data_IF_789840211523
#
_entry.id   IF_789840211523
#
_cell.length_a   1.000
_cell.length_b   1.000
_cell.length_c   1.000
_cell.angle_alpha   90.00
_cell.angle_beta   90.00
_cell.angle_gamma   90.00
#
_symmetry.space_group_name_H-M   'P 1'
#
loop_
_entity.id
_entity.type
_entity.pdbx_description
1 polymer ?
#
# COMPACT_ATOMS: atom_id res chain seq x y z
N UNK A 1 -66.28 24.60 33.83
CA UNK A 1 -66.74 23.33 34.16
C UNK A 1 -66.51 22.93 35.23
N UNK A 2 -67.35 22.79 36.52
CA UNK A 2 -66.37 21.88 37.06
C UNK A 2 -66.31 20.78 37.39
N UNK A 3 -65.53 20.05 38.13
CA UNK A 3 -64.70 19.01 38.23
C UNK A 3 -66.30 17.62 38.40
N UNK A 4 -67.45 18.36 39.19
CA UNK A 4 -68.64 17.73 39.60
C UNK A 4 -69.27 17.23 38.20
N UNK A 5 -69.50 18.53 37.52
CA UNK A 5 -70.43 18.47 36.15
C UNK A 5 -69.00 16.96 34.88
N UNK A 6 -68.18 17.14 35.05
CA UNK A 6 -67.26 15.83 34.21
C UNK A 6 -67.77 15.07 34.58
N UNK A 7 -67.79 14.31 36.17
CA UNK A 7 -67.83 13.30 36.74
C UNK A 7 -69.40 12.83 36.36
N UNK A 8 -70.92 13.65 36.25
CA UNK A 8 -71.74 13.65 35.73
C UNK A 8 -72.09 12.99 34.55
N UNK A 9 -70.95 13.82 33.89
CA UNK A 9 -71.54 13.45 32.33
C UNK A 9 -70.79 11.67 31.67
N UNK A 10 -69.91 11.99 32.74
CA UNK A 10 -69.33 10.49 32.54
C UNK A 10 -70.36 9.56 32.94
N UNK A 11 -70.91 9.22 34.22
CA UNK A 11 -72.24 8.60 34.60
C UNK A 11 -73.33 8.73 34.06
N UNK A 12 -73.54 9.78 33.17
CA UNK A 12 -75.31 9.76 32.57
C UNK A 12 -74.89 9.21 31.18
N UNK A 13 -73.68 9.57 30.53
CA UNK A 13 -73.29 8.65 29.43
C UNK A 13 -72.45 7.40 29.37
N UNK A 14 -72.48 6.79 30.35
CA UNK A 14 -71.32 5.41 30.57
C UNK A 14 -71.99 4.34 29.57
N UNK A 15 -73.43 4.24 29.20
CA UNK A 15 -73.69 3.26 28.37
C UNK A 15 -72.97 3.22 27.05
N UNK A 16 -72.65 4.86 26.38
CA UNK A 16 -72.17 5.20 25.48
C UNK A 16 -70.28 4.84 25.61
N UNK A 17 -70.30 5.06 26.25
CA UNK A 17 -68.77 5.28 27.11
C UNK A 17 -68.02 3.36 26.64
N UNK A 18 -68.80 3.06 27.60
CA UNK A 18 -68.58 1.31 27.37
C UNK A 18 -68.87 0.72 25.77
N UNK A 19 -70.18 1.19 25.17
CA UNK A 19 -70.40 0.28 23.84
C UNK A 19 -69.13 0.88 23.14
N UNK A 20 -68.62 2.28 22.81
CA UNK A 20 -67.44 2.72 22.41
C UNK A 20 -66.27 1.85 22.38
N UNK A 21 -65.54 2.47 23.93
CA UNK A 21 -64.78 1.14 24.45
C UNK A 21 -64.97 -0.36 23.79
N UNK A 22 -66.07 -1.00 24.27
CA UNK A 22 -66.68 -2.18 23.98
C UNK A 22 -66.48 -2.91 21.82
N UNK A 23 -66.70 -1.60 21.23
CA UNK A 23 -66.82 -2.00 19.89
C UNK A 23 -65.35 -1.87 19.27
N UNK A 24 -64.36 -0.68 20.04
CA UNK A 24 -63.34 -0.15 19.83
C UNK A 24 -61.91 -1.71 20.16
N UNK A 25 -62.43 -2.25 21.61
CA UNK A 25 -61.77 -3.37 21.30
C UNK A 25 -62.19 -4.28 21.11
N UNK A 26 -63.26 -5.27 20.65
CA UNK A 26 -63.65 -6.13 19.84
C UNK A 26 -62.92 -5.97 18.34
N UNK A 27 -62.95 -4.77 17.88
CA UNK A 27 -62.68 -4.54 16.39
C UNK A 27 -61.04 -4.73 16.17
N UNK A 28 -60.08 -4.26 17.53
CA UNK A 28 -58.74 -4.45 17.89
C UNK A 28 -58.97 -5.70 17.84
N UNK A 29 -59.33 -6.55 18.85
CA UNK A 29 -59.03 -7.87 19.10
C UNK A 29 -59.89 -9.06 17.81
N UNK A 30 -60.70 -8.59 17.33
CA UNK A 30 -60.78 -9.15 15.69
C UNK A 30 -59.75 -8.65 14.82
N UNK A 31 -59.39 -7.79 14.63
CA UNK A 31 -58.51 -7.25 13.40
C UNK A 31 -57.11 -8.11 13.94
N UNK A 32 -56.76 -7.87 14.86
CA UNK A 32 -55.53 -8.76 15.48
C UNK A 32 -55.20 -10.08 15.23
N UNK A 33 -56.33 -11.05 15.73
CA UNK A 33 -56.83 -12.64 15.35
C UNK A 33 -56.61 -12.88 14.07
N UNK A 34 -57.02 -11.84 12.93
CA UNK A 34 -57.20 -12.51 11.79
C UNK A 34 -56.13 -12.09 10.96
N UNK A 35 -55.23 -11.04 11.89
CA UNK A 35 -53.87 -10.98 10.71
C UNK A 35 -53.02 -12.19 10.99
N UNK A 36 -52.57 -12.45 9.78
CA UNK A 36 -51.34 -13.91 9.45
C UNK A 36 -50.08 -13.28 10.68
N UNK A 37 -49.29 -14.59 11.53
CA UNK A 37 -48.60 -14.54 12.49
C UNK A 37 -47.61 -14.89 12.10
N UNK A 38 -46.46 -13.69 12.21
CA UNK A 38 -44.89 -13.25 11.91
C UNK A 38 -43.97 -14.19 12.91
N UNK A 39 -43.17 -14.17 11.97
CA UNK A 39 -42.15 -15.11 13.09
C UNK A 39 -41.00 -14.22 12.66
N UNK A 40 -39.99 -13.77 13.77
CA UNK A 40 -38.75 -12.70 13.82
C UNK A 40 -37.62 -14.23 14.26
N UNK A 41 -36.71 -14.90 13.10
CA UNK A 41 -35.49 -15.05 13.22
C UNK A 41 -34.08 -14.23 13.91
N UNK A 42 -33.58 -14.31 14.54
CA UNK A 42 -32.60 -14.04 14.46
C UNK A 42 -30.86 -14.74 14.90
N UNK A 43 -30.26 -14.28 14.38
CA UNK A 43 -28.48 -14.70 14.15
C UNK A 43 -27.43 -13.64 14.66
N UNK A 44 -26.91 -14.23 15.63
CA UNK A 44 -25.63 -13.13 16.03
C UNK A 44 -24.36 -13.43 15.08
N UNK A 45 -24.03 -12.93 14.80
CA UNK A 45 -22.42 -12.42 14.19
C UNK A 45 -21.65 -11.81 14.97
N UNK A 46 -20.22 -12.41 15.07
CA UNK A 46 -19.34 -11.60 15.36
C UNK A 46 -18.16 -11.15 14.66
N UNK A 47 -18.01 -9.61 14.73
CA UNK A 47 -16.60 -9.38 13.78
C UNK A 47 -15.77 -9.02 14.50
N UNK A 48 -14.67 -9.93 14.03
CA UNK A 48 -13.58 -9.36 14.54
C UNK A 48 -12.60 -8.44 14.11
N UNK A 49 -12.99 -7.44 14.87
CA UNK A 49 -11.92 -6.73 14.93
C UNK A 49 -10.48 -6.68 15.22
N UNK A 50 -9.63 -7.45 14.95
CA UNK A 50 -8.32 -7.38 15.42
C UNK A 50 -7.63 -5.76 14.62
N UNK A 51 -7.54 -5.16 15.60
CA UNK A 51 -6.69 -3.87 15.84
C UNK A 51 -5.61 -3.92 15.45
N UNK A 52 -5.17 -4.64 14.99
CA UNK A 52 -3.81 -4.66 14.16
C UNK A 52 -4.21 -5.87 13.30
N UNK A 53 -3.42 -4.93 11.61
CA UNK A 53 -3.99 -5.85 10.08
C UNK A 53 -2.60 -7.06 10.50
N UNK A 54 -3.46 -8.00 10.20
CA UNK A 54 -2.81 -9.38 10.01
C UNK A 54 -1.87 -9.31 9.44
N UNK A 55 -1.12 -8.78 8.67
CA UNK A 55 -0.12 -8.70 7.58
C UNK A 55 1.02 -7.55 7.77
N UNK A 56 0.85 -6.28 8.05
CA UNK A 56 1.41 -5.15 8.33
C UNK A 56 1.86 -5.24 10.28
N UNK A 57 0.97 -5.85 10.89
CA UNK A 57 1.11 -5.92 12.42
C UNK A 57 1.09 -3.93 12.97
N UNK A 58 0.06 -3.18 12.26
CA UNK A 58 -0.30 -1.57 12.13
C UNK A 58 -1.71 -2.02 12.98
N UNK A 59 -1.58 -1.21 13.98
CA UNK A 59 -2.77 -0.85 15.21
C UNK A 59 -3.47 0.21 14.01
N UNK A 60 -4.54 -0.16 13.96
CA UNK A 60 -5.26 0.91 13.03
C UNK A 60 -6.40 1.72 14.58
N UNK A 61 -6.05 2.72 14.11
CA UNK A 61 -6.85 4.17 15.20
C UNK A 61 -8.40 3.47 15.83
N UNK A 62 -8.75 3.27 17.23
CA UNK A 62 -9.81 3.21 17.58
C UNK A 62 -11.14 4.23 17.41
N UNK A 63 -10.60 5.41 16.66
CA UNK A 63 -11.61 6.08 16.60
C UNK A 63 -12.45 5.86 15.21
N UNK A 64 -11.85 4.44 14.15
CA UNK A 64 -12.48 4.32 12.97
C UNK A 64 -13.61 3.47 13.36
N UNK A 65 -13.66 2.25 14.75
CA UNK A 65 -14.90 1.53 15.08
C UNK A 65 -16.18 1.87 14.34
N UNK A 66 -16.74 3.32 14.78
CA UNK A 66 -18.20 3.68 14.95
C UNK A 66 -18.47 3.54 12.97
N UNK A 67 -17.28 3.83 12.29
CA UNK A 67 -17.32 3.62 10.87
C UNK A 67 -17.04 1.98 10.10
N UNK A 68 -16.46 1.65 10.82
CA UNK A 68 -16.43 0.03 10.54
C UNK A 68 -17.83 -0.65 10.86
N UNK A 69 -18.34 -0.42 11.55
CA UNK A 69 -19.57 -1.01 12.08
C UNK A 69 -20.28 -0.60 10.82
N UNK A 70 -20.83 0.71 10.82
CA UNK A 70 -21.59 1.16 9.54
C UNK A 70 -21.62 0.39 8.16
N UNK A 71 -20.13 0.38 7.97
CA UNK A 71 -19.42 -0.34 6.98
C UNK A 71 -20.06 -1.38 6.30
N UNK A 72 -19.99 -2.46 7.87
CA UNK A 72 -20.69 -4.15 7.35
C UNK A 72 -21.96 -3.84 7.58
N UNK A 73 -22.80 -3.41 8.37
CA UNK A 73 -23.69 -2.99 8.42
C UNK A 73 -24.53 -3.03 6.66
N UNK A 74 -23.49 -2.17 6.06
CA UNK A 74 -24.10 -1.86 4.73
C UNK A 74 -23.84 -2.54 3.68
N UNK A 75 -22.85 -4.00 4.00
CA UNK A 75 -22.34 -5.05 3.30
C UNK A 75 -23.32 -5.63 3.32
N UNK A 76 -23.54 -6.43 4.91
CA UNK A 76 -24.64 -7.07 5.26
C UNK A 76 -26.01 -7.11 4.78
N UNK A 77 -26.18 -5.46 4.21
CA UNK A 77 -27.76 -5.21 3.81
C UNK A 77 -27.52 -4.81 1.72
N UNK A 78 -26.22 -5.33 1.42
CA UNK A 78 -26.28 -5.35 0.16
C UNK A 78 -27.03 -5.97 -0.84
N UNK A 79 -27.34 -5.48 -2.10
CA UNK A 79 -28.02 -6.48 -2.77
C UNK A 79 -26.69 -7.39 -3.50
N UNK A 80 -26.01 -7.62 -3.49
CA UNK A 80 -24.32 -8.76 -3.49
C UNK A 80 -25.01 -9.59 -2.78
N UNK A 81 -24.72 -9.77 -1.10
CA UNK A 81 -25.22 -10.29 -0.38
C UNK A 81 -26.59 -10.84 -0.23
N UNK A 82 -27.93 -9.85 -0.62
CA UNK A 82 -28.97 -10.54 -0.86
C UNK A 82 -29.50 -11.53 -1.88
N UNK A 83 -28.62 -10.94 -3.29
CA UNK A 83 -29.11 -11.73 -4.13
C UNK A 83 -28.48 -12.90 -4.41
N UNK A 84 -27.10 -13.34 -3.32
CA UNK A 84 -26.71 -14.74 -3.00
C UNK A 84 -27.15 -15.72 -2.30
N UNK A 85 -28.25 -15.21 -1.40
CA UNK A 85 -28.65 -15.68 -0.38
C UNK A 85 -30.20 -16.46 -1.08
N UNK A 86 -30.87 -15.53 -2.44
CA UNK A 86 -31.62 -15.88 -3.13
C UNK A 86 -31.22 -16.92 -3.87
N UNK A 87 -29.70 -16.66 -4.62
CA UNK A 87 -29.06 -17.92 -5.24
C UNK A 87 -29.17 -19.91 -4.30
N UNK A 88 -28.61 -19.61 -3.17
CA UNK A 88 -28.52 -20.18 -2.65
C UNK A 88 -29.59 -21.37 -1.78
N UNK A 89 -30.63 -20.13 -1.62
CA UNK A 89 -31.68 -20.75 -1.40
C UNK A 89 -32.43 -21.50 -2.49
N UNK A 90 -32.65 -21.35 -3.53
CA UNK A 90 -32.79 -21.37 -4.98
C UNK A 90 -34.71 -20.74 -4.97
N UNK A 91 -34.22 -19.56 -4.08
CA UNK A 91 -35.44 -19.13 -4.28
C UNK A 91 -36.74 -18.94 -5.73
N UNK A 92 -35.85 -18.16 -6.70
CA UNK A 92 -36.04 -18.14 -8.04
C UNK A 92 -36.91 -19.11 -9.08
N UNK A 93 -36.46 -20.14 -8.45
CA UNK A 93 -37.36 -21.49 -9.17
C UNK A 93 -38.39 -21.72 -8.81
N UNK A 94 -39.24 -21.55 -8.03
CA UNK A 94 -40.16 -21.56 -7.83
C UNK A 94 -41.52 -21.18 -8.57
N UNK A 95 -42.47 -21.67 -9.40
CA UNK A 95 -43.42 -21.44 -9.83
C UNK A 95 -44.47 -20.25 -9.56
N UNK A 96 -44.59 -20.42 -7.90
CA UNK A 96 -45.30 -19.28 -7.42
C UNK A 96 -44.79 -18.11 -7.06
N UNK A 97 -42.92 -18.11 -6.92
CA UNK A 97 -42.53 -16.35 -7.14
C UNK A 97 -42.56 -16.13 -8.48
N UNK A 98 -42.29 -16.64 -9.29
CA UNK A 98 -42.76 -16.15 -10.57
C UNK A 98 -43.75 -15.72 -10.83
N UNK A 99 -45.11 -16.36 -10.74
CA UNK A 99 -46.02 -15.73 -10.93
C UNK A 99 -46.39 -14.58 -10.04
N UNK A 100 -45.57 -14.48 -8.59
CA UNK A 100 -45.75 -13.27 -7.82
C UNK A 100 -44.86 -11.84 -8.68
N UNK A 101 -43.61 -12.43 -9.38
CA UNK A 101 -42.54 -11.48 -9.93
C UNK A 101 -43.61 -10.85 -11.04
N UNK A 102 -44.12 -12.17 -11.91
CA UNK A 102 -44.99 -11.26 -13.21
C UNK A 102 -46.29 -10.09 -13.02
N UNK A 103 -46.74 -10.86 -11.47
CA UNK A 103 -47.94 -10.10 -11.17
C UNK A 103 -47.32 -8.32 -10.39
N UNK A 104 -46.56 -8.21 -9.67
CA UNK A 104 -45.63 -7.25 -9.42
C UNK A 104 -44.72 -6.39 -10.19
N UNK A 105 -44.40 -6.68 -11.50
CA UNK A 105 -43.22 -6.07 -11.78
C UNK A 105 -43.67 -6.18 -13.75
N UNK A 106 -44.92 -6.81 -13.99
CA UNK A 106 -45.31 -6.92 -15.16
C UNK A 106 -44.14 -7.66 -16.23
N UNK A 107 -43.31 -8.42 -15.42
CA UNK A 107 -41.94 -9.11 -16.38
C UNK A 107 -41.19 -8.37 -16.32
N UNK A 108 -40.83 -7.25 -16.14
CA UNK A 108 -39.77 -6.38 -16.35
C UNK A 108 -38.54 -6.17 -15.02
N UNK A 109 -37.34 -6.42 -15.68
CA UNK A 109 -36.23 -6.91 -14.35
C UNK A 109 -36.18 -8.25 -14.38
N UNK A 110 -34.91 -8.23 -13.19
CA UNK A 110 -34.42 -9.73 -12.96
C UNK A 110 -35.54 -10.25 -11.65
N UNK A 111 -35.55 -11.08 -12.11
CA UNK A 111 -36.60 -11.62 -10.46
C UNK A 111 -35.49 -12.07 -9.39
N UNK A 112 -34.32 -12.73 -9.88
CA UNK A 112 -33.29 -11.90 -8.71
C UNK A 112 -33.33 -11.27 -7.63
N UNK A 113 -32.87 -9.98 -8.43
CA UNK A 113 -33.15 -8.33 -7.83
C UNK A 113 -34.29 -8.37 -6.88
N UNK A 114 -35.11 -8.29 -8.05
CA UNK A 114 -36.26 -8.25 -7.49
C UNK A 114 -36.93 -8.74 -6.04
N UNK A 115 -36.61 -10.11 -5.88
CA UNK A 115 -36.15 -10.97 -4.52
C UNK A 115 -35.24 -10.78 -3.55
N UNK A 116 -33.90 -10.12 -3.80
CA UNK A 116 -32.92 -9.55 -3.34
C UNK A 116 -33.89 -8.60 -2.17
N UNK A 117 -34.49 -7.47 -3.49
CA UNK A 117 -35.19 -6.19 -2.98
C UNK A 117 -36.31 -6.29 -1.63
N UNK A 118 -36.89 -7.58 -2.15
CA UNK A 118 -37.90 -8.05 -1.28
C UNK A 118 -37.32 -8.45 0.40
N UNK A 119 -36.67 -9.62 0.14
CA UNK A 119 -35.62 -9.88 1.31
C UNK A 119 -34.88 -9.02 2.12
N UNK A 120 -34.11 -8.10 1.96
CA UNK A 120 -33.89 -6.73 2.16
C UNK A 120 -35.05 -5.86 2.86
N UNK A 121 -36.22 -5.50 2.40
CA UNK A 121 -37.52 -4.92 3.14
C UNK A 121 -37.70 -5.55 4.47
N UNK A 122 -37.62 -6.84 4.31
CA UNK A 122 -38.01 -7.62 5.66
C UNK A 122 -36.67 -7.53 6.47
N UNK A 123 -35.77 -7.31 6.35
CA UNK A 123 -34.41 -7.83 7.06
C UNK A 123 -34.62 -6.96 7.60
N UNK A 124 -33.73 -6.73 9.03
CA UNK A 124 -33.44 -6.20 10.28
C UNK A 124 -32.09 -6.64 10.78
N UNK A 125 -31.07 -5.07 10.69
CA UNK A 125 -29.57 -5.47 11.25
C UNK A 125 -29.66 -4.44 12.45
N UNK A 126 -29.08 -4.77 13.44
CA UNK A 126 -29.04 -4.16 14.44
C UNK A 126 -27.81 -4.63 15.20
N UNK A 127 -26.63 -3.62 15.18
CA UNK A 127 -26.12 -3.66 15.97
C UNK A 127 -25.97 -3.91 17.87
N UNK A 128 -25.44 -5.05 18.58
CA UNK A 128 -25.43 -4.66 19.80
C UNK A 128 -24.85 -3.90 20.45
N UNK A 129 -25.07 -3.07 21.48
CA UNK A 129 -24.72 -1.75 22.04
C UNK A 129 -23.69 -1.94 22.99
N UNK A 130 -22.09 -1.42 22.16
CA UNK A 130 -20.84 -1.88 23.17
C UNK A 130 -20.26 -2.54 22.38
N UNK A 131 -20.88 -3.63 21.75
CA UNK A 131 -20.15 -5.00 20.97
C UNK A 131 -19.86 -4.90 19.70
N UNK A 132 -18.79 -5.72 19.39
CA UNK A 132 -18.33 -6.21 17.97
C UNK A 132 -19.48 -6.94 17.49
N UNK A 133 -20.54 -7.38 17.88
CA UNK A 133 -21.90 -8.19 17.29
C UNK A 133 -22.75 -7.34 16.92
N UNK A 134 -23.38 -8.14 15.43
CA UNK A 134 -24.61 -7.57 15.06
C UNK A 134 -25.44 -8.70 15.24
N UNK A 135 -26.57 -8.37 15.44
CA UNK A 135 -27.98 -9.28 14.88
C UNK A 135 -28.47 -9.17 13.72
N UNK A 136 -28.79 -10.03 13.04
CA UNK A 136 -29.38 -10.05 11.66
C UNK A 136 -30.68 -10.45 11.85
N UNK A 137 -31.62 -9.89 11.93
CA UNK A 137 -33.22 -10.58 11.92
C UNK A 137 -33.89 -10.63 10.80
N UNK A 138 -34.62 -11.26 10.24
CA UNK A 138 -35.95 -11.35 9.35
C UNK A 138 -36.85 -11.93 9.59
N UNK A 139 -38.25 -11.25 9.42
CA UNK A 139 -39.50 -11.65 9.93
C UNK A 139 -40.41 -12.61 8.56
N UNK A 140 -40.91 -13.46 8.77
CA UNK A 140 -41.18 -14.53 7.82
C UNK A 140 -42.89 -15.31 8.40
N UNK A 141 -43.30 -15.57 7.58
CA UNK A 141 -44.62 -16.02 7.99
C UNK A 141 -44.67 -17.68 8.54
N UNK A 142 -43.35 -18.00 7.78
CA UNK A 142 -42.42 -19.16 8.38
C UNK A 142 -41.77 -19.37 9.08
N UNK A 143 -41.53 -20.20 10.78
CA UNK A 143 -40.54 -19.87 11.22
C UNK A 143 -39.01 -20.59 10.63
N UNK A 144 -39.72 -21.71 9.83
CA UNK A 144 -38.38 -22.50 9.30
C UNK A 144 -37.49 -21.73 8.13
N UNK A 145 -38.28 -21.09 7.30
CA UNK A 145 -37.91 -20.03 6.17
C UNK A 145 -36.71 -18.68 6.72
N UNK A 146 -37.56 -18.46 7.99
CA UNK A 146 -37.07 -17.36 8.68
C UNK A 146 -35.66 -17.55 8.92
N UNK A 147 -35.19 -18.53 9.61
CA UNK A 147 -34.40 -19.32 10.34
C UNK A 147 -33.23 -19.29 9.41
N UNK A 148 -34.02 -20.30 7.96
CA UNK A 148 -33.17 -20.55 6.66
C UNK A 148 -32.29 -19.15 6.25
N UNK A 149 -33.95 -18.30 5.87
CA UNK A 149 -32.88 -16.83 5.32
C UNK A 149 -31.73 -15.73 5.94
N UNK A 150 -31.97 -15.98 7.64
CA UNK A 150 -30.69 -14.95 8.38
C UNK A 150 -29.91 -16.12 8.12
N UNK A 151 -29.54 -17.29 8.58
CA UNK A 151 -28.50 -18.33 8.25
C UNK A 151 -28.28 -18.29 6.94
N UNK A 152 -28.66 -18.06 5.70
CA UNK A 152 -28.20 -17.80 4.53
C UNK A 152 -27.18 -16.97 4.57
N UNK A 153 -27.78 -15.12 5.07
CA UNK A 153 -27.31 -14.15 5.11
C UNK A 153 -26.13 -14.08 5.76
N UNK A 154 -25.69 -15.02 7.26
CA UNK A 154 -24.93 -14.77 8.09
C UNK A 154 -23.85 -15.56 6.97
N UNK A 155 -24.17 -16.75 6.49
CA UNK A 155 -22.95 -17.36 5.97
C UNK A 155 -22.52 -16.67 4.20
N UNK A 156 -23.32 -16.04 3.49
CA UNK A 156 -22.86 -15.67 2.51
C UNK A 156 -22.17 -14.32 2.68
N UNK A 157 -22.46 -13.27 3.96
CA UNK A 157 -21.81 -12.07 4.40
C UNK A 157 -20.44 -13.02 4.55
N UNK A 158 -20.23 -13.95 5.33
CA UNK A 158 -18.95 -14.28 5.40
C UNK A 158 -17.95 -14.56 4.54
N UNK A 159 -18.38 -15.01 3.71
CA UNK A 159 -18.09 -15.55 1.48
C UNK A 159 -17.98 -14.18 1.04
N UNK A 160 -19.10 -13.01 1.22
CA UNK A 160 -18.70 -11.45 0.69
C UNK A 160 -17.49 -10.94 1.18
N UNK A 161 -17.17 -11.04 2.70
CA UNK A 161 -16.44 -10.04 3.25
C UNK A 161 -15.18 -11.24 2.86
N UNK A 162 -14.72 -12.30 2.97
CA UNK A 162 -13.50 -13.01 2.43
C UNK A 162 -13.11 -12.52 1.24
N UNK A 163 -14.60 -12.58 -0.21
CA UNK A 163 -13.62 -11.97 -1.38
C UNK A 163 -13.60 -10.18 -1.53
N UNK A 164 -14.46 -9.66 -0.19
CA UNK A 164 -13.35 -8.31 -0.43
C UNK A 164 -12.48 -8.07 -0.15
N UNK A 165 -11.93 -8.78 0.45
CA UNK A 165 -10.39 -8.91 1.11
C UNK A 165 -8.97 -9.92 -0.41
N UNK A 166 -9.75 -10.85 -0.51
CA UNK A 166 -8.91 -11.49 -1.59
C UNK A 166 -9.29 -11.33 -3.11
N UNK A 167 -9.98 -10.49 -3.56
CA UNK A 167 -10.68 -10.12 -4.70
C UNK A 167 -9.15 -9.20 -5.22
N UNK A 168 -8.96 -8.18 -4.60
CA UNK A 168 -7.94 -6.80 -4.81
C UNK A 168 -6.63 -7.39 -5.23
N UNK A 169 -6.46 -8.75 -3.69
CA UNK A 169 -5.11 -9.35 -3.64
C UNK A 169 -4.91 -10.17 -5.03
N UNK A 170 -5.72 -10.86 -5.43
CA UNK A 170 -5.34 -11.75 -6.53
C UNK A 170 -5.43 -10.83 -7.79
N UNK A 171 -6.19 -9.66 -8.06
CA UNK A 171 -6.07 -9.16 -9.32
C UNK A 171 -4.26 -8.18 -8.98
N UNK A 172 -4.10 -8.02 -8.10
CA UNK A 172 -2.54 -7.56 -7.83
C UNK A 172 -1.44 -8.67 -7.76
N UNK A 173 -1.88 -9.59 -7.25
CA UNK A 173 -1.18 -10.92 -7.81
C UNK A 173 -0.70 -11.10 -9.05
N UNK A 174 -1.53 -11.46 -9.65
CA UNK A 174 -2.03 -11.26 -11.43
C UNK A 174 -1.01 -10.37 -12.14
N UNK A 175 -1.32 -9.26 -11.59
CA UNK A 175 -0.16 -8.31 -11.91
C UNK A 175 1.17 -8.21 -11.67
N UNK A 176 1.51 -8.39 -10.27
CA UNK A 176 2.86 -8.96 -9.99
C UNK A 176 3.61 -9.91 -10.58
N UNK A 177 2.93 -11.15 -11.00
CA UNK A 177 3.14 -12.26 -11.49
C UNK A 177 4.06 -11.91 -13.10
N UNK A 178 3.10 -11.64 -13.90
CA UNK A 178 3.31 -10.77 -15.03
C UNK A 178 4.14 -10.04 -15.18
N UNK A 179 4.44 -8.82 -13.77
CA UNK A 179 5.78 -8.22 -13.79
C UNK A 179 6.65 -9.09 -13.60
N UNK A 180 7.12 -10.04 -12.68
CA UNK A 180 8.18 -10.77 -12.54
C UNK A 180 8.53 -11.71 -13.28
N UNK A 181 7.71 -11.79 -14.84
CA UNK A 181 8.20 -12.47 -15.54
C UNK A 181 8.67 -11.89 -16.62
N UNK A 182 8.30 -10.42 -16.78
CA UNK A 182 9.21 -9.63 -17.77
C UNK A 182 10.35 -8.99 -16.63
N UNK A 183 10.47 -8.88 -15.80
CA UNK A 183 11.80 -8.35 -15.16
C UNK A 183 13.02 -10.05 -14.90
N UNK A 184 12.31 -11.08 -14.85
CA UNK A 184 13.22 -12.11 -14.87
C UNK A 184 14.05 -11.95 -16.54
N UNK A 185 13.04 -11.93 -17.83
CA UNK A 185 13.34 -12.09 -18.90
C UNK A 185 14.19 -10.79 -18.80
N UNK A 186 14.28 -9.65 -18.60
CA UNK A 186 14.99 -8.22 -18.53
C UNK A 186 16.41 -8.87 -17.11
N UNK A 187 16.49 -9.51 -16.23
CA UNK A 187 17.40 -10.08 -15.89
C UNK A 187 18.34 -10.94 -16.58
N UNK A 188 17.87 -12.23 -16.95
CA UNK A 188 18.06 -13.22 -17.61
C UNK A 188 18.98 -12.08 -19.37
N UNK A 189 18.56 -11.59 -19.70
CA UNK A 189 18.83 -10.58 -21.18
C UNK A 189 20.33 -9.52 -20.26
N UNK A 190 20.30 -8.76 -18.94
CA UNK A 190 21.32 -8.35 -18.95
C UNK A 190 22.76 -9.36 -18.59
N UNK A 191 21.61 -10.28 -17.53
CA UNK A 191 22.73 -11.51 -17.53
C UNK A 191 24.18 -12.16 -19.07
N UNK A 192 22.70 -12.21 -19.99
CA UNK A 192 23.44 -12.95 -21.09
C UNK A 192 24.62 -11.72 -21.80
N UNK A 193 24.36 -10.11 -21.74
CA UNK A 193 24.46 -9.15 -22.31
C UNK A 193 26.38 -8.97 -21.48
N UNK A 194 25.60 -8.84 -20.31
CA UNK A 194 27.49 -9.01 -19.26
C UNK A 194 28.21 -10.61 -19.31
N UNK A 195 27.49 -11.40 -20.09
CA UNK A 195 28.22 -13.05 -20.40
C UNK A 195 28.93 -12.72 -21.65
N UNK A 196 28.27 -12.29 -22.88
CA UNK A 196 28.88 -11.94 -23.67
C UNK A 196 29.94 -10.80 -23.68
N UNK A 197 29.98 -10.14 -23.15
CA UNK A 197 31.03 -8.85 -23.51
C UNK A 197 32.28 -9.02 -22.88
N UNK A 198 32.11 -10.13 -21.46
CA UNK A 198 33.34 -10.47 -20.65
C UNK A 198 33.84 -11.99 -21.60
N UNK A 199 32.93 -12.76 -22.63
CA UNK A 199 33.92 -13.24 -23.76
C UNK A 199 34.38 -12.59 -24.49
N UNK A 200 33.90 -12.12 -25.15
CA UNK A 200 34.35 -11.08 -26.07
C UNK A 200 35.60 -10.51 -25.60
N UNK A 201 35.74 -10.00 -24.82
CA UNK A 201 36.99 -9.27 -24.21
C UNK A 201 37.92 -9.90 -23.50
N UNK A 202 37.90 -11.20 -23.26
CA UNK A 202 38.42 -12.05 -22.74
C UNK A 202 38.49 -11.94 -21.03
N UNK A 203 37.37 -11.36 -20.61
CA UNK A 203 37.75 -11.04 -18.89
C UNK A 203 37.15 -12.20 -18.03
N UNK A 204 38.12 -13.05 -17.35
CA UNK A 204 38.25 -14.18 -17.20
C UNK A 204 37.91 -14.12 -15.28
N UNK A 205 38.49 -12.88 -14.65
CA UNK A 205 37.94 -12.49 -13.81
C UNK A 205 37.88 -11.47 -13.51
N UNK A 206 36.94 -10.40 -13.11
CA UNK A 206 36.94 -8.55 -12.60
C UNK A 206 37.65 -8.50 -11.28
N UNK A 207 38.99 -8.34 -11.89
CA UNK A 207 40.13 -8.28 -10.34
C UNK A 207 40.55 -6.39 -10.69
N UNK A 208 39.74 -5.78 -10.43
CA UNK A 208 40.18 -4.44 -10.15
C UNK A 208 41.60 -4.20 -10.00
N UNK A 209 42.46 -5.14 -9.24
CA UNK A 209 43.49 -5.17 -9.38
C UNK A 209 44.86 -4.52 -10.36
N UNK A 210 44.26 -5.26 -11.14
CA UNK A 210 44.82 -5.21 -12.42
C UNK A 210 45.16 -3.61 -13.58
N UNK A 211 44.23 -2.81 -12.84
CA UNK A 211 44.48 -1.80 -13.36
C UNK A 211 45.12 -0.60 -12.73
N UNK A 212 45.17 -1.09 -11.36
CA UNK A 212 45.72 -0.01 -10.62
C UNK A 212 47.55 -0.79 -10.31
N UNK A 213 47.94 -2.45 -10.79
CA UNK A 213 49.50 -2.01 -10.80
C UNK A 213 49.60 -1.63 -12.63
N UNK A 214 48.98 -1.78 -13.41
CA UNK A 214 49.51 -0.86 -14.20
C UNK A 214 49.55 0.40 -14.82
N UNK A 215 48.89 1.01 -13.78
CA UNK A 215 49.35 2.48 -13.15
C UNK A 215 49.88 2.84 -12.39
N UNK A 216 50.61 1.64 -11.67
CA UNK A 216 51.64 2.12 -10.79
C UNK A 216 53.19 1.88 -11.89
N UNK A 217 52.95 1.02 -12.66
CA UNK A 217 53.94 0.83 -13.49
C UNK A 217 54.23 2.03 -14.72
N UNK A 218 53.07 2.51 -15.23
CA UNK A 218 52.81 3.62 -15.80
C UNK A 218 53.77 4.46 -15.36
N UNK A 219 53.30 4.51 -13.86
CA UNK A 219 53.88 5.91 -13.24
C UNK A 219 56.00 5.74 -12.85
N UNK A 220 56.41 4.34 -13.00
CA UNK A 220 57.62 4.49 -12.60
C UNK A 220 58.21 4.47 -14.04
N UNK A 221 57.76 4.11 -15.04
CA UNK A 221 58.49 4.55 -16.33
C UNK A 221 58.44 6.09 -16.54
N UNK A 222 57.50 6.66 -15.97
CA UNK A 222 57.28 7.91 -15.98
C UNK A 222 58.49 8.71 -15.37
N UNK A 223 58.60 8.17 -13.96
CA UNK A 223 60.08 8.61 -13.22
C UNK A 223 61.16 8.09 -14.02
N UNK A 224 61.28 7.16 -14.23
CA UNK A 224 62.28 6.52 -15.04
C UNK A 224 62.55 7.27 -16.37
N UNK A 225 61.62 7.64 -17.19
CA UNK A 225 61.99 8.41 -18.39
C UNK A 225 62.34 9.75 -17.98
N UNK A 226 61.86 10.51 -16.92
CA UNK A 226 62.51 11.91 -16.35
C UNK A 226 63.98 12.12 -16.19
N UNK A 227 64.09 10.79 -15.23
CA UNK A 227 65.31 10.54 -14.75
C UNK A 227 66.45 10.60 -16.42
N UNK A 228 66.24 9.38 -17.13
CA UNK A 228 66.95 9.39 -18.53
C UNK A 228 67.17 10.64 -19.41
N UNK A 229 66.43 11.53 -19.63
CA UNK A 229 65.63 12.75 -20.39
C UNK A 229 67.08 13.86 -19.41
N UNK A 230 67.12 13.69 -18.18
CA UNK A 230 68.07 14.65 -17.26
C UNK A 230 69.19 13.87 -18.30
N UNK A 231 69.96 13.05 -18.15
CA UNK A 231 71.01 12.13 -18.36
C UNK A 231 71.41 12.60 -20.16
N UNK A 232 70.70 11.84 -20.99
CA UNK A 232 70.61 12.53 -22.41
C UNK A 232 70.79 13.64 -22.90
N UNK A 233 70.44 15.28 -21.98
CA UNK A 233 70.78 16.23 -22.05
C UNK A 233 71.84 16.37 -21.24
N UNK A 234 72.25 16.27 -20.04
CA UNK A 234 73.77 16.05 -19.61
C UNK A 234 74.88 15.49 -20.87
N UNK A 235 74.42 14.34 -21.46
CA UNK A 235 75.29 13.69 -22.51
C UNK A 235 75.56 14.30 -23.68
N UNK A 236 74.15 15.27 -24.11
CA UNK A 236 73.89 16.07 -25.29
C UNK A 236 75.37 17.27 -25.01
N UNK A 237 75.02 18.02 -23.85
CA UNK A 237 75.86 19.23 -23.01
C UNK A 237 77.12 18.92 -23.23
N UNK A 238 77.48 17.80 -22.59
CA UNK A 238 79.30 17.11 -22.94
C UNK A 238 79.85 16.79 -24.35
N UNK A 239 79.00 16.64 -25.02
CA UNK A 239 79.12 16.10 -26.51
C UNK A 239 79.51 17.79 -27.58
N UNK A 240 78.55 18.61 -26.92
CA UNK A 240 79.21 19.71 -27.45
C UNK A 240 80.49 20.21 -27.13
N UNK A 241 80.56 19.98 -25.78
CA UNK A 241 81.38 20.80 -25.17
C UNK A 241 82.79 20.18 -25.49
N UNK A 242 83.12 18.99 -26.13
CA UNK A 242 83.98 18.13 -26.54
C UNK A 242 84.29 18.16 -27.91
N UNK A 243 83.48 18.76 -28.60
CA UNK A 243 83.37 18.84 -30.05
C UNK A 243 83.88 20.01 -30.05
N UNK A 244 83.94 21.02 -28.67
CA UNK A 244 84.28 22.58 -29.06
C UNK A 244 85.90 22.35 -27.86
N UNK A 245 86.54 21.19 -27.91
CA UNK A 245 88.15 20.94 -26.80
C UNK A 245 87.45 21.35 -25.50
N UNK A 246 86.36 21.83 -25.08
CA UNK A 246 86.63 22.38 -23.73
C UNK A 246 85.39 21.24 -23.03
N UNK A 247 85.11 20.14 -22.85
CA UNK A 247 84.92 19.01 -22.17
C UNK A 247 85.42 18.99 -20.94
N UNK A 248 85.03 18.69 -19.79
CA UNK A 248 85.85 18.09 -18.51
C UNK A 248 86.18 17.13 -18.47
N UNK A 249 85.95 16.10 -20.10
CA UNK A 249 85.95 14.71 -19.82
C UNK A 249 87.61 15.03 -20.41
N UNK A 250 87.88 15.59 -21.78
CA UNK A 250 88.70 16.40 -22.83
C UNK A 250 90.11 16.74 -21.86
N UNK A 251 89.29 17.79 -20.74
CA UNK A 251 90.44 18.30 -19.73
C UNK A 251 90.88 17.60 -19.00
N UNK A 252 90.45 16.66 -18.22
CA UNK A 252 90.73 15.65 -17.04
C UNK A 252 91.44 14.69 -17.88
N UNK A 253 91.35 14.28 -19.06
CA UNK A 253 92.12 12.67 -19.53
C UNK A 253 93.46 13.07 -19.52
N UNK A 254 94.40 11.80 -18.36
CA UNK A 254 95.25 11.89 -18.46
C UNK A 254 96.17 12.49 -19.64
N UNK A 255 96.13 11.20 -20.83
CA UNK A 255 96.58 11.33 -21.81
C UNK A 255 96.70 12.35 -22.13
N UNK A 256 95.44 13.05 -22.79
CA UNK A 256 95.54 14.70 -23.13
C UNK A 256 96.32 15.50 -22.33
N UNK A 257 96.53 15.91 -21.25
CA UNK A 257 96.86 16.39 -19.73
C UNK A 257 98.60 16.28 -20.14
N UNK A 258 98.94 14.69 -19.97
CA UNK A 258 100.24 14.24 -20.30
C UNK A 258 101.41 15.02 -21.77
N UNK A 259 99.99 15.08 -22.74
CA UNK A 259 100.41 15.53 -24.34
C UNK A 259 100.72 16.97 -24.42
N UNK A 260 99.73 17.64 -23.80
CA UNK A 260 99.83 19.06 -23.20
C UNK A 260 100.63 19.34 -22.43
N UNK A 261 101.51 19.08 -21.62
CA UNK A 261 102.52 19.44 -21.43
C UNK A 261 104.05 18.68 -22.12
N UNK A 262 104.05 18.20 -22.47
CA UNK A 262 104.95 17.59 -23.31
C UNK A 262 104.97 18.48 -24.65
N UNK A 263 103.73 18.93 -25.34
CA UNK A 263 103.72 19.65 -26.33
C UNK A 263 104.47 21.25 -25.56
N UNK A 264 103.55 21.38 -24.56
CA UNK A 264 104.11 22.98 -24.27
C UNK A 264 105.98 22.80 -23.87
N UNK A 265 106.10 21.62 -23.07
CA UNK A 265 107.48 21.90 -23.45
C UNK A 265 108.50 21.93 -24.93
N UNK A 266 107.92 20.80 -25.99
CA UNK A 266 108.45 21.40 -27.31
C UNK A 266 108.42 22.11 -28.23
N UNK A 267 107.46 23.12 -27.61
CA UNK A 267 107.35 24.69 -28.89
C UNK A 267 108.21 25.30 -27.63
N UNK A 268 107.69 25.39 -26.19
CA UNK A 268 109.56 26.33 -25.66
C UNK A 268 110.96 25.87 -26.26
N UNK A 269 110.74 24.54 -26.64
CA UNK A 269 112.44 24.22 -27.06
C UNK A 269 112.49 24.82 -28.39
N UNK A 270 111.57 24.59 -29.47
CA UNK A 270 111.60 25.09 -30.30
C UNK A 270 111.73 26.81 -30.65
N UNK A 271 110.95 27.20 -29.55
CA UNK A 271 111.18 29.10 -29.56
C UNK A 271 112.67 29.01 -29.17
N UNK A 272 113.24 28.55 -28.21
CA UNK A 272 114.57 29.08 -28.19
C UNK A 272 115.42 28.71 -29.13
N UNK A 273 115.00 27.73 -29.81
CA UNK A 273 115.92 27.12 -30.96
C UNK A 273 115.58 27.93 -32.05
N UNK A 274 114.55 28.41 -32.30
CA UNK A 274 114.13 29.64 -33.21
C UNK A 274 115.32 30.94 -33.11
N UNK A 275 115.41 31.18 -31.90
CA UNK A 275 115.99 32.51 -31.58
C UNK A 275 117.61 32.10 -31.65
N UNK A 276 118.43 30.84 -31.73
CA UNK A 276 119.67 30.65 -31.85
C UNK A 276 120.00 30.25 -33.49
N UNK A 277 118.72 29.76 -34.21
CA UNK A 277 118.88 29.32 -35.52
C UNK A 277 118.15 29.32 -36.73
N UNK A 278 118.22 29.69 -37.10
CA UNK A 278 117.61 30.01 -39.15
C UNK A 278 116.66 29.11 -39.51
N UNK A 279 115.83 29.26 -39.98
CA UNK A 279 114.70 27.76 -40.59
C UNK A 279 115.29 26.97 -41.10
N UNK A 280 116.23 26.59 -41.69
CA UNK A 280 116.80 26.00 -42.39
C UNK A 280 117.98 25.01 -41.48
N UNK A 281 117.62 25.20 -40.50
CA UNK A 281 118.84 24.61 -40.13
C UNK A 281 118.65 23.03 -39.10
N UNK A 282 119.31 22.12 -39.65
CA UNK A 282 118.88 20.98 -39.03
C UNK A 282 117.87 20.79 -37.69
N UNK A 283 118.75 21.16 -36.42
CA UNK A 283 118.11 21.59 -35.61
C UNK A 283 116.89 22.23 -35.28
N UNK A 284 116.28 22.93 -35.83
CA UNK A 284 115.48 23.62 -36.29
C UNK A 284 114.17 23.08 -36.61
N UNK A 285 114.31 22.12 -37.81
CA UNK A 285 113.71 21.13 -38.98
C UNK A 285 113.28 20.01 -37.40
N UNK A 286 114.01 19.30 -36.83
CA UNK A 286 114.00 18.72 -35.62
C UNK A 286 113.47 19.05 -35.23
N UNK A 287 113.12 20.04 -34.22
CA UNK A 287 112.68 20.80 -33.36
C UNK A 287 110.96 21.15 -33.73
N UNK A 288 110.90 21.49 -35.15
CA UNK A 288 109.57 21.49 -35.36
C UNK A 288 108.96 20.64 -35.86
N UNK A 289 109.64 19.33 -36.49
CA UNK A 289 108.91 17.83 -36.35
C UNK A 289 108.16 17.25 -35.35
N UNK A 290 108.92 17.62 -33.94
CA UNK A 290 108.63 17.32 -32.60
C UNK A 290 107.62 18.18 -32.37
N UNK A 291 107.45 19.00 -32.27
CA UNK A 291 105.52 20.15 -32.20
C UNK A 291 105.12 19.21 -33.12
N UNK A 292 104.83 19.30 -34.45
CA UNK A 292 104.08 19.12 -35.43
C UNK A 292 103.75 17.91 -35.31
N UNK A 293 104.43 16.43 -33.94
CA UNK A 293 103.98 15.28 -34.28
C UNK A 293 103.44 15.28 -33.27
N UNK A 294 103.92 15.55 -31.83
CA UNK A 294 102.98 16.25 -30.40
C UNK A 294 101.66 16.74 -30.91
N UNK A 295 101.66 17.42 -31.82
CA UNK A 295 100.15 18.70 -32.47
C UNK A 295 99.39 17.30 -32.72
N UNK A 296 99.92 16.56 -33.73
CA UNK A 296 98.99 15.80 -34.00
C UNK A 296 98.46 14.08 -33.49
N UNK A 297 99.67 13.90 -32.70
CA UNK A 297 99.15 12.92 -31.82
C UNK A 297 98.12 13.34 -30.45
N UNK A 298 98.41 14.89 -30.34
CA UNK A 298 97.27 15.36 -29.40
C UNK A 298 95.63 15.68 -30.20
N UNK A 299 95.78 16.17 -31.03
CA UNK A 299 94.80 16.09 -31.77
C UNK A 299 94.01 14.91 -32.16
N UNK A 300 94.45 13.78 -32.54
CA UNK A 300 94.18 12.37 -32.23
C UNK A 300 93.55 12.08 -31.21
N UNK A 301 94.28 11.91 -29.71
CA UNK A 301 93.68 11.34 -28.68
C UNK A 301 92.92 12.35 -27.96
N UNK A 302 92.47 13.97 -28.78
CA UNK A 302 91.24 14.70 -28.53
C UNK A 302 90.27 14.33 -29.34
N UNK A 303 90.73 14.04 -30.79
CA UNK A 303 89.03 13.28 -31.04
C UNK A 303 88.57 11.84 -30.74
N UNK A 304 89.65 11.01 -30.62
CA UNK A 304 89.53 9.80 -29.75
C UNK A 304 88.34 9.91 -27.98
N UNK A 305 88.65 10.50 -27.39
CA UNK A 305 88.14 11.09 -26.15
C UNK A 305 86.49 12.08 -26.84
N UNK A 306 86.67 12.72 -27.48
CA UNK A 306 85.72 13.48 -28.23
C UNK A 306 84.64 12.19 -28.71
N UNK A 307 84.71 11.63 -29.13
CA UNK A 307 84.40 10.65 -29.86
C UNK A 307 83.61 9.49 -29.01
N UNK A 308 84.31 9.37 -27.89
CA UNK A 308 83.79 8.47 -26.53
C UNK A 308 82.84 9.03 -25.84
N UNK A 309 82.82 10.43 -25.73
CA UNK A 309 81.80 11.29 -25.35
C UNK A 309 80.76 11.43 -26.20
N UNK A 310 80.70 11.69 -27.17
CA UNK A 310 79.87 11.41 -28.76
C UNK A 310 78.81 10.22 -28.51
N UNK A 311 79.55 8.82 -28.32
CA UNK A 311 78.97 7.63 -28.26
C UNK A 311 78.11 7.52 -27.17
N UNK A 312 78.89 7.99 -25.84
CA UNK A 312 78.13 7.65 -24.44
C UNK A 312 77.08 8.79 -24.51
N UNK A 313 76.62 9.82 -25.45
CA UNK A 313 75.67 10.86 -25.73
C UNK A 313 74.60 10.22 -26.44
N UNK A 314 75.22 9.19 -27.21
CA UNK A 314 73.86 8.48 -28.53
C UNK A 314 73.83 7.16 -27.77
N UNK A 315 74.20 6.83 -26.96
CA UNK A 315 73.59 5.11 -25.87
C UNK A 315 72.50 6.13 -24.63
N UNK A 316 72.87 7.38 -24.60
CA UNK A 316 71.84 8.03 -23.18
C UNK A 316 70.67 8.42 -24.23
N UNK A 317 70.75 9.02 -25.26
CA UNK A 317 69.73 9.10 -26.14
C UNK A 317 68.78 7.75 -26.48
N UNK A 318 69.02 6.62 -26.95
CA UNK A 318 68.82 5.76 -27.26
C UNK A 318 68.19 5.00 -25.76
N UNK A 319 68.64 4.75 -24.85
CA UNK A 319 67.85 5.00 -23.53
C UNK A 319 66.83 5.56 -23.64
N UNK A 320 66.51 6.99 -23.77
CA UNK A 320 65.66 7.83 -23.52
C UNK A 320 63.96 7.28 -24.56
N UNK A 321 65.26 7.24 -25.58
CA UNK A 321 63.71 6.94 -26.72
C UNK A 321 63.16 5.38 -26.31
N UNK A 322 63.94 4.66 -25.87
CA UNK A 322 63.41 3.38 -25.55
C UNK A 322 62.29 3.05 -24.70
N UNK A 323 62.78 4.00 -23.08
CA UNK A 323 61.94 4.30 -22.45
C UNK A 323 60.57 5.53 -22.50
N UNK A 324 60.58 6.08 -23.58
CA UNK A 324 59.69 6.87 -24.36
C UNK A 324 58.84 5.80 -24.81
N UNK A 325 59.12 5.20 -25.84
CA UNK A 325 58.66 4.25 -26.56
C UNK A 325 57.80 3.11 -25.43
N UNK A 326 58.72 2.42 -23.92
CA UNK A 326 57.81 1.61 -23.37
C UNK A 326 56.34 2.47 -22.64
N UNK A 327 56.83 3.71 -22.26
CA UNK A 327 55.65 4.53 -21.69
C UNK A 327 54.68 4.90 -22.27
N UNK A 328 54.50 5.11 -23.94
CA UNK A 328 53.64 4.98 -25.11
C UNK A 328 52.67 4.04 -25.12
N UNK A 329 53.54 2.86 -24.68
CA UNK A 329 53.21 1.66 -24.90
C UNK A 329 52.01 1.27 -24.12
N UNK A 330 52.65 1.57 -22.63
CA UNK A 330 52.28 1.15 -21.58
C UNK A 330 51.14 2.15 -21.44
N UNK A 331 51.09 3.28 -21.54
CA UNK A 331 49.77 4.51 -21.39
C UNK A 331 48.49 3.96 -22.72
N UNK A 332 49.23 3.58 -23.85
CA UNK A 332 48.07 2.35 -24.49
C UNK A 332 47.01 1.57 -23.83
N UNK A 333 47.86 0.88 -23.37
CA UNK A 333 47.75 -0.76 -22.72
C UNK A 333 46.46 0.02 -21.41
N UNK A 334 46.78 0.97 -20.52
CA UNK A 334 46.27 1.99 -19.54
C UNK A 334 45.17 2.12 -19.71
N UNK A 335 44.88 3.06 -21.32
CA UNK A 335 43.92 3.42 -21.53
C UNK A 335 42.42 2.49 -22.14
N UNK A 336 43.03 1.27 -22.89
CA UNK A 336 42.37 -0.03 -23.13
C UNK A 336 41.71 -0.41 -22.15
N UNK A 337 42.25 -0.41 -20.91
CA UNK A 337 42.39 -1.27 -19.91
C UNK A 337 41.26 -0.18 -19.25
N UNK A 338 41.15 0.97 -19.10
CA UNK A 338 40.23 2.14 -18.48
C UNK A 338 38.65 1.79 -19.75
N UNK A 339 38.95 2.28 -20.35
CA UNK A 339 37.88 2.01 -21.27
C UNK A 339 37.15 0.54 -21.27
N UNK A 340 37.69 -0.61 -21.33
CA UNK A 340 37.14 -2.15 -20.98
C UNK A 340 36.19 -2.09 -19.74
N UNK A 341 37.03 -1.25 -18.69
CA UNK A 341 36.65 -0.96 -17.23
C UNK A 341 35.12 -0.15 -17.52
N UNK A 342 35.16 1.40 -18.15
CA UNK A 342 34.10 1.91 -18.06
C UNK A 342 32.86 1.50 -19.05
N UNK A 343 33.28 0.60 -20.22
CA UNK A 343 32.31 -0.09 -20.49
C UNK A 343 31.35 -1.18 -19.92
N UNK A 344 32.31 -1.67 -18.79
CA UNK A 344 31.67 -3.27 -18.08
C UNK A 344 30.70 -2.55 -17.21
N UNK A 345 31.24 -1.23 -16.24
CA UNK A 345 30.83 -0.41 -15.28
C UNK A 345 28.86 -0.58 -15.30
N UNK A 346 28.60 -0.23 -16.77
CA UNK A 346 27.25 0.23 -16.87
C UNK A 346 26.50 -1.16 -16.87
N UNK A 347 26.97 -2.10 -17.40
CA UNK A 347 26.48 -3.65 -17.76
C UNK A 347 26.35 -4.78 -16.13
N UNK A 348 27.52 -4.21 -15.58
CA UNK A 348 27.31 -4.33 -14.16
C UNK A 348 26.19 -3.93 -13.23
N UNK A 349 25.81 -2.74 -13.10
CA UNK A 349 24.86 -2.27 -12.73
C UNK A 349 23.63 -2.19 -13.40
N UNK A 350 23.51 -2.77 -14.88
CA UNK A 350 22.06 -2.69 -14.99
C UNK A 350 21.96 -4.25 -14.47
N UNK A 351 22.85 -5.18 -14.67
CA UNK A 351 22.35 -6.52 -13.61
C UNK A 351 22.06 -5.96 -12.90
N UNK A 352 22.74 -5.89 -11.34
CA UNK A 352 22.31 -5.60 -10.31
C UNK A 352 21.22 -5.15 -9.75
N UNK A 353 20.79 -3.53 -11.32
CA UNK A 353 19.29 -2.84 -10.71
C UNK A 353 18.32 -4.02 -11.43
N UNK A 354 18.70 -4.65 -12.48
CA UNK A 354 17.90 -5.73 -12.86
C UNK A 354 16.98 -6.90 -11.80
N UNK A 355 18.15 -7.46 -10.90
CA UNK A 355 18.30 -8.37 -10.06
C UNK A 355 17.31 -7.90 -8.49
N UNK A 356 17.92 -6.43 -8.25
CA UNK A 356 16.82 -5.78 -7.33
C UNK A 356 15.82 -5.48 -7.96
N UNK A 357 15.30 -5.30 -8.85
CA UNK A 357 13.60 -5.05 -9.28
C UNK A 357 12.87 -6.74 -9.53
N UNK A 358 13.76 -7.58 -9.95
CA UNK A 358 13.02 -8.82 -9.67
C UNK A 358 12.92 -9.35 -8.49
N UNK A 359 13.77 -9.04 -7.23
CA UNK A 359 13.53 -9.25 -6.31
C UNK A 359 12.53 -8.80 -5.52
N UNK A 360 12.30 -7.66 -5.59
CA UNK A 360 11.59 -6.74 -5.05
C UNK A 360 9.99 -7.21 -5.72
N UNK A 361 10.01 -7.34 -6.70
CA UNK A 361 8.92 -8.21 -7.52
C UNK A 361 7.81 -9.01 -7.32
N UNK A 362 8.90 -10.70 -6.76
CA UNK A 362 8.62 -11.54 -6.72
C UNK A 362 8.46 -11.79 -5.23
N UNK A 363 9.32 -10.89 -4.62
CA UNK A 363 8.40 -10.47 -2.64
C UNK A 363 7.24 -10.25 -2.99
N UNK A 364 7.11 -9.00 -3.56
CA UNK A 364 5.61 -8.37 -3.40
C UNK A 364 4.29 -9.68 -4.04
N UNK A 365 5.08 -10.08 -5.42
CA UNK A 365 3.89 -11.25 -5.32
C UNK A 365 3.74 -12.22 -4.81
N UNK A 366 4.92 -12.47 -3.79
CA UNK A 366 4.59 -13.61 -3.04
C UNK A 366 3.75 -13.38 -1.72
N UNK A 367 3.90 -11.85 -1.52
CA UNK A 367 2.69 -11.56 -0.46
C UNK A 367 1.68 -11.50 -0.60
N UNK A 368 0.81 -11.11 -1.92
CA UNK A 368 -0.09 -10.82 -2.54
C UNK A 368 -0.13 -12.35 -2.66
N UNK A 369 -0.02 -13.38 -3.59
CA UNK A 369 -0.21 -14.76 -3.20
C UNK A 369 -1.00 -15.20 -2.15
N UNK A 370 -0.27 -15.05 -1.03
CA UNK A 370 -0.87 -15.25 0.20
C UNK A 370 -2.11 -14.83 0.31
N UNK A 371 -2.24 -13.50 0.65
CA UNK A 371 -3.32 -12.93 0.90
C UNK A 371 -4.44 -13.36 -0.16
N UNK A 372 -4.16 -13.38 -1.59
CA UNK A 372 -5.32 -13.98 -2.40
C UNK A 372 -5.63 -15.00 -2.14
N UNK A 373 -4.74 -15.92 -1.61
CA UNK A 373 -5.29 -17.57 -1.29
C UNK A 373 -5.96 -17.51 0.30
N UNK A 374 -5.59 -16.58 1.17
CA UNK A 374 -6.42 -16.18 2.45
C UNK A 374 -8.21 -16.21 2.23
N UNK A 375 -8.77 -17.93 3.16
CA UNK A 375 -9.73 -18.28 3.60
C UNK A 375 -10.22 -17.77 4.94
N UNK A 376 -9.46 -16.90 5.26
CA UNK A 376 -9.28 -16.49 6.49
C UNK A 376 -10.55 -15.76 6.57
N UNK A 377 -11.42 -15.73 7.37
CA UNK A 377 -12.37 -14.73 7.27
C UNK A 377 -12.77 -13.77 8.55
N UNK A 378 -12.98 -12.71 8.78
CA UNK A 378 -12.32 -11.90 10.31
C UNK A 378 -14.46 -12.00 10.26
N UNK A 379 -14.86 -12.57 9.96
CA UNK A 379 -16.52 -12.41 10.62
C UNK A 379 -16.65 -14.11 11.08
N UNK A 380 -16.93 -14.16 12.07
CA UNK A 380 -17.55 -15.32 13.08
C UNK A 380 -18.88 -15.56 12.95
N UNK A 381 -19.80 -17.10 12.79
CA UNK A 381 -21.32 -16.69 13.19
C UNK A 381 -21.18 -17.19 15.07
N UNK A 382 -21.57 -16.37 16.04
CA UNK A 382 -21.69 -16.60 16.94
C UNK A 382 -22.62 -17.49 17.48
N UNK A 383 -23.99 -16.82 17.05
CA UNK A 383 -25.40 -18.04 17.16
C UNK A 383 -25.72 -17.97 15.68
N UNK A 384 -26.12 -19.19 15.15
CA UNK A 384 -27.28 -19.22 14.26
C UNK A 384 -28.35 -19.25 14.55
N UNK A 385 -29.07 -18.60 13.78
CA UNK A 385 -31.02 -18.78 13.31
C UNK A 385 -31.78 -19.93 13.98
N UNK A 386 -31.76 -19.62 15.13
CA UNK A 386 -32.95 -20.91 14.93
C UNK A 386 -34.90 -20.81 15.24
N UNK A 387 -35.69 -21.56 14.00
CA UNK A 387 -36.76 -21.23 14.15
C UNK A 387 -37.42 -20.70 15.19
N UNK A 388 -38.28 -19.62 15.49
CA UNK A 388 -39.38 -19.45 16.81
C UNK A 388 -40.07 -20.11 17.15
N UNK A 389 -39.90 -20.27 18.13
CA UNK A 389 -41.35 -21.81 18.65
C UNK A 389 -43.04 -20.62 18.86
N UNK A 390 -42.34 -19.16 19.21
CA UNK A 390 -43.53 -18.53 19.46
C UNK A 390 -43.86 -17.06 18.27
N UNK A 391 -45.15 -16.80 18.00
CA UNK A 391 -45.15 -15.75 16.56
C UNK A 391 -44.66 -14.46 17.75
N UNK A 392 -43.51 -13.33 17.14
CA UNK A 392 -43.30 -11.92 17.32
C UNK A 392 -44.47 -10.90 17.11
N UNK A 393 -45.34 -11.22 15.83
CA UNK A 393 -46.66 -10.46 15.81
C UNK A 393 -47.56 -11.35 15.62
N UNK A 394 -48.82 -10.72 15.09
CA UNK A 394 -49.18 -9.31 16.69
C UNK A 394 -49.29 -9.48 17.49
N UNK A 395 -48.85 -8.75 18.76
CA UNK A 395 -49.00 -8.52 20.28
C UNK A 395 -50.26 -8.34 20.47
N UNK A 396 -50.95 -9.45 20.01
CA UNK A 396 -52.43 -9.55 21.06
C UNK A 396 -52.94 -8.37 22.04
N UNK A 397 -52.29 -8.91 22.82
CA UNK A 397 -51.70 -8.51 24.31
C UNK A 397 -51.88 -6.65 24.51
N UNK A 398 -50.66 -6.55 23.85
CA UNK A 398 -50.51 -4.89 23.80
C UNK A 398 -51.39 -4.09 23.13
N UNK A 399 -51.90 -4.49 21.49
CA UNK A 399 -53.19 -4.28 20.75
C UNK A 399 -54.06 -3.66 21.48
N UNK A 400 -54.54 -4.96 22.33
CA UNK A 400 -55.88 -4.75 23.37
C UNK A 400 -55.65 -3.75 24.20
N UNK A 401 -54.87 -3.71 25.10
CA UNK A 401 -54.45 -2.62 26.35
C UNK A 401 -54.76 -1.20 25.41
N UNK A 402 -53.32 -0.92 24.50
CA UNK A 402 -53.54 0.24 23.82
C UNK A 402 -55.03 0.16 22.72
N UNK A 403 -55.89 -0.55 22.44
CA UNK A 403 -57.26 0.07 21.91
C UNK A 403 -58.44 0.12 23.49
N UNK A 404 -57.73 -0.37 24.31
CA UNK A 404 -58.96 0.01 25.64
C UNK A 404 -58.19 1.53 26.04
N UNK A 405 -57.23 1.62 25.71
CA UNK A 405 -56.80 3.39 26.23
C UNK A 405 -57.56 4.07 25.23
N UNK A 406 -56.83 4.04 24.00
CA UNK A 406 -57.77 4.74 22.95
C UNK A 406 -59.50 4.69 22.55
N UNK A 407 -60.03 3.77 23.32
CA UNK A 407 -61.40 3.46 22.92
C UNK A 407 -61.89 4.23 24.35
N UNK A 408 -61.07 4.03 25.71
CA UNK A 408 -61.70 5.01 26.77
C UNK A 408 -61.67 6.58 26.62
N UNK A 409 -60.54 7.17 26.15
CA UNK A 409 -60.42 8.26 25.15
C UNK A 409 -61.43 8.63 24.16
N UNK A 410 -61.36 8.48 22.90
CA UNK A 410 -62.99 8.07 22.35
C UNK A 410 -64.34 8.06 23.02
N UNK A 411 -64.39 7.51 23.81
CA UNK A 411 -65.41 7.28 24.26
C UNK A 411 -66.00 8.43 25.47
N UNK A 412 -65.11 8.99 25.96
CA UNK A 412 -65.05 10.22 26.82
C UNK A 412 -65.56 11.28 25.87
N UNK A 413 -64.46 11.39 24.44
CA UNK A 413 -64.69 12.42 23.92
C UNK A 413 -65.79 12.45 23.44
N UNK A 414 -66.58 11.55 22.87
CA UNK A 414 -67.72 11.44 22.16
C UNK A 414 -69.16 11.87 23.27
N UNK A 415 -68.58 11.01 24.12
CA UNK A 415 -70.00 11.82 25.32
C UNK A 415 -69.94 13.12 25.63
N UNK A 416 -68.92 13.45 25.36
CA UNK A 416 -68.56 15.08 26.01
C UNK A 416 -69.10 15.90 24.36
N UNK A 417 -68.62 15.53 23.20
CA UNK A 417 -69.43 16.10 22.64
C UNK A 417 -70.86 16.16 22.02
N UNK A 418 -71.38 14.72 22.54
CA UNK A 418 -72.70 14.96 22.28
C UNK A 418 -73.31 15.73 23.60
N UNK A 419 -72.60 15.75 24.60
CA UNK A 419 -73.25 16.62 25.53
C UNK A 419 -72.83 18.45 25.10
N UNK A 420 -71.97 18.46 24.69
CA UNK A 420 -71.63 20.05 24.26
C UNK A 420 -72.97 20.53 22.84
N UNK A 421 -73.12 19.35 21.78
CA UNK A 421 -74.39 19.98 20.31
C UNK A 421 -75.80 19.41 21.76
N UNK A 422 -75.72 18.84 23.11
CA UNK A 422 -77.49 18.85 23.71
C UNK A 422 -77.17 18.73 24.98
N UNK A 423 -76.86 19.86 25.57
CA UNK A 423 -77.07 20.27 27.16
C UNK A 423 -78.19 19.99 27.60
N UNK A 424 -78.68 19.07 28.28
CA UNK A 424 -79.50 18.88 29.36
C UNK A 424 -79.43 19.48 30.39
N UNK A 425 -80.66 20.32 31.57
CA UNK A 425 -80.36 20.51 32.67
C UNK A 425 -80.31 19.06 33.38
N UNK A 426 -78.87 19.18 34.40
CA UNK A 426 -78.81 17.91 34.89
C UNK A 426 -78.38 17.89 36.49
N UNK A 427 -77.95 19.44 36.90
CA UNK A 427 -78.28 19.38 38.31
C UNK A 427 -78.66 20.95 38.87
N UNK A 428 -78.89 21.34 39.80
CA UNK A 428 -79.65 22.75 40.12
C UNK A 428 -78.47 23.85 40.03
N UNK A 429 -77.59 23.19 40.31
CA UNK A 429 -76.39 24.33 39.64
C UNK A 429 -76.47 24.88 38.07
N UNK A 430 -77.06 23.86 37.43
CA UNK A 430 -76.84 24.25 36.06
C UNK A 430 -77.86 25.06 35.78
N UNK A 431 -79.58 24.88 36.54
CA UNK A 431 -79.96 25.97 36.30
C UNK A 431 -79.81 26.99 36.58
N UNK A 432 -78.60 27.79 37.83
CA UNK A 432 -78.51 28.65 38.11
C UNK A 432 -77.78 29.62 37.13
N UNK A 433 -76.76 29.23 36.81
CA UNK A 433 -75.59 29.31 35.30
C UNK A 433 -76.43 29.21 34.06
N UNK A 434 -77.89 28.95 33.73
CA UNK A 434 -77.98 28.91 32.72
C UNK A 434 -79.32 30.31 32.66
N UNK A 435 -80.34 30.23 33.63
CA UNK A 435 -81.14 30.91 34.15
C UNK A 435 -80.87 32.10 34.91
N UNK A 436 -79.84 32.38 35.28
CA UNK A 436 -79.09 33.46 36.53
C UNK A 436 -80.49 33.85 37.94
N UNK A 437 -81.38 32.64 38.21
CA UNK A 437 -82.04 32.40 39.00
C UNK A 437 -81.52 31.88 40.33
N UNK A 438 -81.69 31.94 41.41
CA UNK A 438 -81.00 31.15 42.71
C UNK A 438 -82.35 30.21 42.54
N UNK A 439 -81.85 29.03 42.59
CA UNK A 439 -82.66 27.23 43.33
C UNK A 439 -82.85 27.55 44.33
N UNK A 440 -84.39 27.42 44.84
CA UNK A 440 -84.91 27.79 46.12
C UNK A 440 -84.68 26.52 46.86
N UNK A 441 -84.98 25.13 46.01
CA UNK A 441 -85.24 24.22 46.80
C UNK A 441 -85.12 22.63 45.01
N UNK A 442 -85.05 21.67 45.77
CA UNK A 442 -84.58 20.53 44.83
C UNK A 442 -85.95 19.29 45.37
N UNK A 443 -86.38 19.14 44.70
CA UNK A 443 -87.66 18.04 44.86
C UNK A 443 -86.80 16.52 44.45
N UNK A 444 -86.21 15.86 45.13
CA UNK A 444 -85.96 14.37 44.50
C UNK A 444 -87.05 13.44 44.16
N UNK A 445 -87.43 13.31 43.21
CA UNK A 445 -88.23 12.21 42.48
C UNK A 445 -87.73 11.00 41.89
N UNK A 446 -87.82 10.12 43.41
CA UNK A 446 -87.19 9.27 43.19
C UNK A 446 -87.70 7.77 42.64
N UNK A 447 -87.84 7.25 41.33
CA UNK A 447 -88.80 6.48 40.43
C UNK A 447 -88.82 5.08 40.77
N UNK A 448 -89.61 4.66 41.19
CA UNK A 448 -89.82 3.55 42.36
C UNK A 448 -88.96 2.10 41.10
N UNK A 449 -88.24 1.06 41.66
CA UNK A 449 -87.64 0.57 40.76
C UNK A 449 -88.44 -0.62 40.10
N UNK A 450 -88.43 -0.47 38.64
CA UNK A 450 -88.88 -1.38 37.70
C UNK A 450 -89.01 -3.04 38.20
N UNK A 451 -89.24 -3.66 37.70
CA UNK A 451 -89.45 -5.29 38.39
C UNK A 451 -88.04 -5.87 37.44
N UNK A 452 -87.26 -6.28 38.38
CA UNK A 452 -85.66 -7.50 37.67
C UNK A 452 -86.73 -8.59 36.52
N UNK A 453 -85.69 -8.56 35.47
CA UNK A 453 -86.12 -9.19 34.55
C UNK A 453 -86.02 -10.82 34.90
N UNK A 454 -84.65 -10.71 35.81
CA UNK A 454 -84.28 -11.73 36.16
C UNK A 454 -85.13 -12.34 37.35
N UNK A 455 -86.07 -12.16 37.86
CA UNK A 455 -86.70 -12.70 38.75
C UNK A 455 -88.13 -13.63 38.14
N UNK A 456 -88.02 -13.65 37.02
CA UNK A 456 -89.42 -14.02 35.73
C UNK A 456 -88.80 -15.15 35.17
N UNK A 457 -87.89 -16.11 35.88
CA UNK A 457 -87.32 -17.18 35.96
C UNK A 457 -86.84 -18.16 37.28
N UNK A 458 -87.17 -17.52 37.93
CA UNK A 458 -87.49 -18.81 39.32
C UNK A 458 -88.91 -19.36 39.11
N UNK A 459 -88.92 -21.19 39.32
CA UNK A 459 -90.17 -21.63 39.27
C UNK A 459 -90.79 -20.92 40.75
N UNK A 460 -92.24 -20.80 40.89
CA UNK A 460 -93.24 -20.30 41.61
C UNK A 460 -93.48 -21.09 43.41
N UNK A 461 -92.63 -22.41 43.41
CA UNK A 461 -92.20 -22.35 44.74
C UNK A 461 -91.24 -22.69 45.38
N UNK A 462 -91.57 -21.56 46.61
CA UNK A 462 -90.63 -21.28 47.79
C UNK A 462 -90.68 -19.75 47.78
N UNK A 463 -92.34 -19.35 48.14
CA UNK A 463 -92.65 -18.01 48.68
C UNK A 463 -93.45 -18.01 49.85
N UNK A 464 -93.27 -18.90 50.70
CA UNK A 464 -94.03 -19.28 51.91
C UNK A 464 -92.98 -19.83 53.04
N UNK A 465 -91.72 -18.73 53.68
CA UNK A 465 -91.92 -18.86 54.64
C UNK A 465 -90.40 -17.60 55.02
N UNK A 466 -90.94 -17.17 56.47
CA UNK A 466 -90.01 -16.12 56.79
C UNK A 466 -90.23 -14.45 55.74
#
# INVERSE_FOLDING_TARGET
MNAHQFLQILRARKKIILSILLATVLLTLGFSLLQPKTYKATASVLLNYKGVDPLTGLTMPGQLLPGYMATQIDIISSKNVAGRVVDTLHLAGSPAVLQQFQAATEGRGNVRDWLADLLLKKLEIVPSRESSVVEISFKGADPGFAAAVVNAFADQYQKVTVQLKTDPAKKASAYFNEQTKQLRDNLEAAQARLSKYQQEKGIVSLDNNRVDVELARLNDLSAQLVAAQAQAIEGNSRERAARGGASPDVTNNMMVQNLRVSLASAEAKLADTSSRYGRNHPQYQAARSEVDKLRSELNSAMSTVSSSVGGNAAVLRQREAELRAALAEQKAKVLELNRTRDELGPLLKELDSAQRAYDAASQRFSQTRIEAQSEQSDVSVLNPAVAPTEPSGPRVLLNTLVAFLIGTVLGVGVAFLLELFNRPVRSASDMKDVLGIPVLGTIEWQRAPGPSRLRALAPRRLQRLN
#
